data_IF_206952981332
#
_entry.id   IF_206952981332
#
_cell.length_a   1.000
_cell.length_b   1.000
_cell.length_c   1.000
_cell.angle_alpha   90.00
_cell.angle_beta   90.00
_cell.angle_gamma   90.00
#
_symmetry.space_group_name_H-M   'P 1'
#
loop_
_entity.id
_entity.type
_entity.pdbx_description
1 polymer ?
#
# COMPACT_ATOMS: atom_id res chain seq x y z
N UNK A 1 19.54 -54.51 -9.64
CA UNK A 1 18.16 -53.08 -9.06
C UNK A 1 18.35 -52.85 -7.97
N UNK A 2 18.85 -52.37 -6.83
CA UNK A 2 19.25 -52.47 -5.39
C UNK A 2 18.41 -51.33 -5.26
N UNK A 3 17.40 -51.08 -4.74
CA UNK A 3 16.59 -49.56 -4.21
C UNK A 3 17.26 -49.49 -2.56
N UNK A 4 18.04 -48.35 -2.97
CA UNK A 4 18.60 -47.90 -1.66
C UNK A 4 16.93 -47.35 -1.13
N UNK A 5 16.64 -47.67 -0.10
CA UNK A 5 15.48 -46.67 0.60
C UNK A 5 16.04 -45.81 0.99
N UNK A 6 15.96 -44.77 0.39
CA UNK A 6 15.91 -43.04 1.49
C UNK A 6 14.71 -43.46 1.97
N UNK A 7 14.68 -44.04 3.66
CA UNK A 7 13.77 -43.92 4.59
C UNK A 7 13.04 -42.13 4.66
N UNK A 8 12.55 -41.49 4.30
CA UNK A 8 12.46 -40.66 4.82
C UNK A 8 11.96 -40.58 6.13
N UNK A 9 12.79 -40.12 7.12
CA UNK A 9 12.60 -39.65 8.64
C UNK A 9 11.77 -38.95 9.10
N UNK A 10 10.63 -39.10 8.55
CA UNK A 10 9.25 -37.85 9.02
C UNK A 10 9.11 -38.44 10.60
N UNK A 11 9.99 -38.38 11.06
CA UNK A 11 9.87 -37.85 12.72
C UNK A 11 9.76 -36.35 12.91
N UNK A 12 8.60 -35.34 12.47
CA UNK A 12 7.60 -34.85 12.78
C UNK A 12 6.94 -35.09 14.09
N UNK A 13 7.70 -34.86 15.29
CA UNK A 13 6.62 -34.72 16.49
C UNK A 13 5.56 -33.60 16.47
N UNK A 14 4.25 -33.94 16.60
CA UNK A 14 3.12 -33.55 16.75
C UNK A 14 3.38 -31.87 17.53
N UNK A 15 4.04 -31.58 18.52
CA UNK A 15 4.48 -29.89 18.78
C UNK A 15 5.44 -28.96 17.73
N UNK A 16 5.90 -29.64 16.91
CA UNK A 16 6.28 -28.77 15.36
C UNK A 16 5.25 -28.24 14.32
N UNK A 17 4.38 -28.89 14.55
CA UNK A 17 3.03 -28.59 13.60
C UNK A 17 2.35 -27.26 14.40
N UNK A 18 2.39 -27.12 15.40
CA UNK A 18 1.32 -26.48 16.54
C UNK A 18 2.44 -24.92 16.34
N UNK A 19 3.61 -25.28 16.76
CA UNK A 19 3.87 -23.98 17.00
C UNK A 19 4.69 -23.45 15.35
N UNK A 20 4.84 -23.59 13.90
CA UNK A 20 4.49 -23.49 12.72
C UNK A 20 3.57 -22.70 12.50
N UNK A 21 2.60 -22.81 13.14
CA UNK A 21 1.09 -22.21 13.06
C UNK A 21 1.14 -20.76 13.82
N UNK A 22 1.40 -20.48 14.81
CA UNK A 22 2.01 -19.22 15.64
C UNK A 22 2.87 -18.50 15.13
N UNK A 23 4.00 -18.91 14.69
CA UNK A 23 5.03 -18.28 13.67
C UNK A 23 4.50 -17.65 12.41
N UNK A 24 3.84 -18.42 12.04
CA UNK A 24 3.12 -17.90 10.46
C UNK A 24 2.62 -17.03 10.67
N UNK A 25 1.34 -16.94 11.94
CA UNK A 25 0.66 -15.65 11.76
C UNK A 25 1.47 -14.44 12.65
N UNK A 26 2.27 -14.76 12.95
CA UNK A 26 3.27 -13.44 13.42
C UNK A 26 3.70 -12.61 12.68
N UNK A 27 4.66 -13.92 11.83
CA UNK A 27 5.21 -13.28 10.27
C UNK A 27 4.64 -12.43 9.57
N UNK A 28 3.20 -12.61 9.77
CA UNK A 28 2.42 -12.09 8.27
C UNK A 28 1.79 -10.87 9.09
N UNK A 29 1.61 -10.63 10.33
CA UNK A 29 0.79 -9.64 10.67
C UNK A 29 2.01 -8.44 10.35
N UNK A 30 3.31 -9.04 10.91
CA UNK A 30 4.12 -8.18 10.83
C UNK A 30 4.64 -7.56 9.46
N UNK A 31 4.39 -8.34 8.28
CA UNK A 31 4.69 -7.69 6.88
C UNK A 31 2.94 -7.06 6.77
N UNK A 32 2.42 -7.06 7.54
CA UNK A 32 0.94 -6.55 7.31
C UNK A 32 1.31 -5.12 7.56
N UNK A 33 1.60 -5.28 8.94
CA UNK A 33 2.12 -4.01 10.25
C UNK A 33 3.36 -2.90 8.87
N UNK A 34 4.24 -3.65 8.76
CA UNK A 34 4.88 -2.81 7.67
C UNK A 34 4.66 -2.46 6.17
N UNK A 35 3.94 -2.80 5.73
CA UNK A 35 3.18 -2.55 4.43
C UNK A 35 2.20 -1.40 4.67
N UNK A 36 1.35 -1.47 5.94
CA UNK A 36 0.41 -0.30 6.20
C UNK A 36 1.20 0.89 6.65
N UNK A 37 2.45 0.38 7.39
CA UNK A 37 3.57 2.21 8.09
C UNK A 37 3.69 2.55 6.11
N UNK A 38 4.20 1.27 5.23
CA UNK A 38 4.93 2.37 3.95
C UNK A 38 3.74 2.88 3.54
N UNK A 39 1.81 2.39 3.36
CA UNK A 39 0.60 3.18 3.00
C UNK A 39 0.79 3.95 3.57
N UNK A 40 1.04 4.66 4.98
CA UNK A 40 0.58 5.73 5.59
C UNK A 40 1.72 6.81 5.08
N UNK A 41 3.17 6.50 5.18
CA UNK A 41 3.99 7.38 4.17
C UNK A 41 3.35 7.99 3.00
N UNK A 42 3.05 7.17 2.29
CA UNK A 42 2.29 7.40 0.65
C UNK A 42 2.17 7.76 0.87
N UNK A 43 0.56 7.76 1.77
CA UNK A 43 -0.62 9.29 2.13
C UNK A 43 -0.02 10.42 2.46
N UNK A 44 1.04 10.77 3.08
CA UNK A 44 1.54 11.98 3.79
C UNK A 44 2.10 12.58 3.03
N UNK A 45 3.14 12.02 2.10
CA UNK A 45 3.35 12.25 0.39
C UNK A 45 2.60 12.67 -0.23
N UNK A 46 1.49 12.13 -0.81
CA UNK A 46 0.33 12.72 -1.43
C UNK A 46 -0.25 14.00 -0.76
N UNK A 47 -0.47 14.40 0.77
CA UNK A 47 -0.69 15.12 1.19
C UNK A 47 -0.26 16.54 1.25
N UNK A 48 1.04 16.14 1.06
CA UNK A 48 2.09 16.76 0.88
C UNK A 48 2.62 17.65 -0.40
N UNK A 49 2.48 16.84 -1.54
CA UNK A 49 2.42 17.27 -2.84
C UNK A 49 1.17 18.54 -3.06
N UNK A 50 0.26 17.62 -2.22
CA UNK A 50 -1.10 18.83 -2.39
C UNK A 50 -1.14 20.29 -1.67
N UNK A 51 -0.56 20.04 -0.80
CA UNK A 51 -0.28 21.55 -0.01
C UNK A 51 0.85 22.13 -0.53
N UNK A 52 2.26 21.59 -1.38
CA UNK A 52 2.84 22.11 -1.80
C UNK A 52 2.70 22.59 -3.20
N UNK A 53 1.29 22.20 -3.67
CA UNK A 53 1.04 22.82 -4.95
C UNK A 53 -0.20 23.61 -5.15
N UNK A 54 -0.86 23.55 -3.34
CA UNK A 54 -1.56 24.85 -3.06
C UNK A 54 -0.71 26.39 -2.59
N UNK A 55 0.48 25.98 -1.90
CA UNK A 55 1.27 26.95 -1.56
C UNK A 55 1.28 27.59 -2.91
N UNK A 56 2.10 26.98 -3.84
CA UNK A 56 2.91 27.51 -5.33
C UNK A 56 1.81 28.48 -6.04
N UNK A 57 0.31 27.69 -6.14
CA UNK A 57 -0.82 28.30 -6.48
C UNK A 57 -0.87 29.77 -5.87
N UNK A 58 -1.11 29.62 -4.82
CA UNK A 58 -0.92 31.05 -3.44
C UNK A 58 -0.19 31.92 -3.89
N UNK A 59 1.11 31.56 -4.15
CA UNK A 59 2.18 32.29 -4.40
C UNK A 59 1.90 33.04 -5.96
N UNK A 60 1.70 31.98 -7.10
CA UNK A 60 1.29 33.12 -8.04
C UNK A 60 0.06 33.57 -8.24
N UNK A 61 -1.48 33.05 -7.49
CA UNK A 61 -1.77 34.37 -7.52
C UNK A 61 -1.57 35.64 -6.82
N UNK A 62 -0.81 35.24 -5.63
CA UNK A 62 -0.77 36.87 -4.89
C UNK A 62 0.64 37.58 -6.11
N UNK A 63 1.31 37.08 -6.86
CA UNK A 63 2.19 37.42 -7.88
C UNK A 63 1.81 38.39 -9.04
N UNK A 64 0.41 37.69 -9.36
CA UNK A 64 -0.68 38.07 -10.61
C UNK A 64 -1.39 39.06 -10.10
N UNK A 65 -1.62 39.24 -8.92
CA UNK A 65 -2.93 40.26 -8.62
C UNK A 65 -1.58 41.48 -8.14
N UNK A 66 -0.02 41.12 -7.50
CA UNK A 66 0.60 42.38 -7.71
C UNK A 66 1.04 43.00 -8.50
N UNK A 67 1.59 42.10 -9.74
CA UNK A 67 1.56 42.81 -10.73
C UNK A 67 0.09 43.62 -11.63
N UNK A 68 -1.10 43.03 -11.29
CA UNK A 68 -2.16 44.10 -12.08
C UNK A 68 -2.58 45.56 -11.24
N UNK A 69 -2.00 45.08 -10.10
CA UNK A 69 -2.13 46.77 -8.76
C UNK A 69 -0.90 46.97 -9.87
N UNK A 70 0.14 47.30 -9.98
CA UNK A 70 1.49 48.00 -10.44
C UNK A 70 0.73 48.15 -11.50
N UNK A 71 0.60 47.56 -12.19
CA UNK A 71 -0.26 48.14 -14.06
C UNK A 71 -1.51 49.49 -13.97
N UNK A 72 -2.24 48.62 -12.54
CA UNK A 72 -3.19 49.93 -11.69
C UNK A 72 -2.46 51.05 -11.98
N UNK A 73 -1.66 50.88 -11.03
CA UNK A 73 -0.85 52.37 -10.58
C UNK A 73 -0.29 53.49 -11.51
N UNK A 74 0.20 52.24 -12.98
CA UNK A 74 1.39 53.31 -13.92
C UNK A 74 0.37 53.69 -14.74
N UNK A 75 -1.09 52.98 -15.00
CA UNK A 75 -1.76 54.12 -15.88
C UNK A 75 -2.54 54.88 -15.17
N UNK A 76 -2.62 54.55 -13.78
CA UNK A 76 -3.14 56.35 -12.91
C UNK A 76 -2.31 57.15 -13.28
N UNK A 77 -1.00 56.94 -13.25
CA UNK A 77 -0.27 57.83 -12.77
C UNK A 77 0.10 58.60 -14.50
N UNK A 78 -0.28 58.09 -15.75
CA UNK A 78 -0.36 58.59 -16.72
C UNK A 78 -0.96 59.00 -17.63
N UNK A 79 -2.21 58.57 -16.74
CA UNK A 79 -3.62 59.51 -16.83
C UNK A 79 -4.55 58.79 -18.07
N UNK A 80 -4.35 57.22 -18.46
CA UNK A 80 -4.82 56.58 -19.15
C UNK A 80 -6.16 56.04 -18.20
N UNK A 81 -7.61 56.38 -18.54
CA UNK A 81 -8.62 55.71 -18.31
C UNK A 81 -8.23 54.15 -18.49
N UNK A 82 -8.28 53.68 -16.67
CA UNK A 82 -8.39 52.14 -16.88
C UNK A 82 -9.52 51.22 -16.78
N UNK A 83 -10.48 52.04 -17.45
CA UNK A 83 -11.95 51.45 -17.20
C UNK A 83 -12.57 51.02 -18.74
N UNK A 84 -11.53 51.48 -19.80
CA UNK A 84 -12.26 51.79 -21.22
C UNK A 84 -11.22 51.14 -22.23
N UNK A 85 -12.06 49.97 -23.00
CA UNK A 85 -11.79 49.42 -24.30
C UNK A 85 -10.78 48.76 -24.71
N UNK A 86 -9.50 48.85 -23.64
CA UNK A 86 -8.14 47.66 -24.14
C UNK A 86 -7.65 47.17 -22.86
N UNK A 87 -7.26 48.51 -22.24
CA UNK A 87 -6.66 48.13 -20.90
C UNK A 87 -7.31 46.98 -19.89
N UNK A 88 -8.46 47.45 -19.43
CA UNK A 88 -9.05 46.34 -18.99
C UNK A 88 -9.24 45.22 -19.28
N UNK A 89 -9.33 44.79 -20.87
CA UNK A 89 -9.47 43.79 -21.32
C UNK A 89 -8.09 42.63 -21.82
N UNK A 90 -6.90 43.66 -20.91
CA UNK A 90 -5.41 42.89 -21.11
C UNK A 90 -5.40 42.84 -19.79
N UNK A 91 -5.78 42.95 -18.74
CA UNK A 91 -5.70 43.42 -17.52
C UNK A 91 -7.17 41.60 -16.84
N UNK A 92 -7.94 41.60 -17.55
CA UNK A 92 -8.31 40.43 -17.32
C UNK A 92 -8.22 39.08 -17.77
N UNK A 93 -7.76 39.56 -19.19
CA UNK A 93 -6.69 38.16 -19.89
C UNK A 93 -5.41 37.83 -19.00
N UNK A 94 -4.48 38.89 -18.44
CA UNK A 94 -3.41 38.35 -17.57
C UNK A 94 -4.23 37.70 -16.22
N UNK A 95 -5.01 38.58 -15.68
CA UNK A 95 -5.78 37.61 -14.28
C UNK A 95 -6.45 35.96 -14.78
N UNK A 96 -6.83 35.98 -16.25
CA UNK A 96 -7.19 34.51 -16.89
C UNK A 96 -6.20 33.74 -16.53
N UNK A 97 -5.77 34.25 -17.65
CA UNK A 97 -3.94 33.38 -18.12
C UNK A 97 -3.21 32.93 -16.10
N UNK A 98 -2.99 33.56 -15.15
CA UNK A 98 -2.50 33.31 -14.14
C UNK A 98 -3.57 32.92 -13.49
N UNK A 99 -4.91 32.63 -13.20
CA UNK A 99 -5.96 31.45 -12.80
C UNK A 99 -5.61 30.07 -13.82
N UNK A 100 -5.48 29.83 -14.91
CA UNK A 100 -5.43 28.69 -15.39
C UNK A 100 -3.74 28.00 -15.36
N UNK A 101 -2.75 28.84 -15.00
CA UNK A 101 -1.72 28.44 -14.58
C UNK A 101 -1.67 27.90 -13.27
N UNK A 102 -2.64 28.56 -12.35
CA UNK A 102 -2.62 28.12 -11.00
C UNK A 102 -3.46 26.53 -10.93
N UNK A 103 -4.21 26.54 -11.57
CA UNK A 103 -5.01 25.37 -12.08
C UNK A 103 -4.27 24.16 -12.63
N UNK A 104 -3.19 24.80 -13.49
CA UNK A 104 -2.37 23.82 -13.91
C UNK A 104 -1.42 22.92 -12.77
N UNK A 105 -0.61 24.11 -12.35
CA UNK A 105 -0.27 23.84 -10.82
C UNK A 105 -0.71 22.61 -9.91
N UNK A 106 -1.99 22.96 -9.74
CA UNK A 106 -2.61 22.65 -8.91
C UNK A 106 -2.66 20.77 -9.62
N UNK A 107 -3.40 21.11 -10.65
CA UNK A 107 -4.02 19.47 -11.47
C UNK A 107 -2.28 18.71 -11.47
N UNK A 108 -0.89 19.12 -11.59
CA UNK A 108 -0.10 18.23 -11.55
C UNK A 108 0.45 17.94 -10.02
N UNK A 109 0.48 18.84 -9.14
CA UNK A 109 -0.05 18.40 -7.71
C UNK A 109 -0.71 17.41 -7.29
N UNK A 110 -2.23 17.44 -8.00
CA UNK A 110 -3.20 16.14 -7.94
C UNK A 110 -2.37 14.76 -8.44
N UNK A 111 -1.74 15.03 -9.65
CA UNK A 111 -1.03 14.01 -10.43
C UNK A 111 -0.15 13.02 -9.06
N UNK A 112 0.75 13.90 -8.98
CA UNK A 112 1.83 13.67 -7.95
C UNK A 112 1.16 12.87 -6.51
N UNK A 113 0.19 13.42 -6.02
CA UNK A 113 -0.95 12.84 -5.31
C UNK A 113 -0.94 11.55 -5.30
N UNK A 114 -1.85 11.66 -6.54
CA UNK A 114 -2.87 10.35 -7.14
C UNK A 114 -1.70 9.19 -7.28
N UNK A 115 -0.45 9.18 -7.84
CA UNK A 115 0.97 8.46 -7.95
C UNK A 115 1.01 7.76 -6.44
N UNK A 116 1.14 8.40 -5.00
CA UNK A 116 1.82 8.24 -4.31
C UNK A 116 0.46 7.34 -3.91
N UNK A 117 -1.10 7.87 -3.81
CA UNK A 117 -2.19 6.74 -3.46
C UNK A 117 -2.23 5.97 -3.88
N UNK A 118 -1.75 5.73 -5.08
CA UNK A 118 -1.83 4.88 -5.83
C UNK A 118 -1.24 3.39 -5.32
N UNK A 119 0.51 3.81 -4.87
CA UNK A 119 1.35 3.49 -4.36
C UNK A 119 0.95 3.00 -3.20
N UNK A 120 0.00 3.36 -1.75
CA UNK A 120 -0.51 3.43 -0.62
C UNK A 120 -1.41 2.31 -0.94
N UNK A 121 -2.41 2.05 -1.98
CA UNK A 121 -3.24 1.26 -2.26
C UNK A 121 -2.28 0.10 -2.31
N UNK A 122 -1.71 -0.17 -3.30
CA UNK A 122 -0.59 -1.46 -3.56
C UNK A 122 0.30 -1.78 -2.34
N UNK A 123 0.57 -1.20 -1.49
CA UNK A 123 0.71 -1.91 0.19
C UNK A 123 -0.39 -2.13 0.82
N UNK A 124 -1.74 -1.48 0.97
CA UNK A 124 -2.63 -2.23 1.62
C UNK A 124 -2.91 -3.50 0.89
N UNK A 125 -2.77 -3.53 -0.33
CA UNK A 125 -3.21 -5.15 -0.45
C UNK A 125 -2.15 -5.88 -0.41
N UNK A 126 -1.02 -5.72 -0.19
CA UNK A 126 -0.04 -6.47 0.39
C UNK A 126 -0.14 -7.12 1.43
N UNK A 127 -0.86 -6.56 2.53
CA UNK A 127 -1.03 -6.20 3.72
C UNK A 127 -2.17 -7.16 3.92
N UNK A 128 -2.94 -6.70 2.54
CA UNK A 128 -4.34 -8.25 2.90
C UNK A 128 -4.09 -9.13 2.49
N UNK A 129 -2.94 -9.48 1.43
CA UNK A 129 -2.79 -10.60 0.74
C UNK A 129 -1.72 -10.95 2.06
N UNK A 130 -1.03 -10.29 2.74
CA UNK A 130 -0.14 -11.56 4.09
C UNK A 130 -1.00 -11.92 4.91
N UNK A 131 -1.88 -11.44 5.12
CA UNK A 131 -2.95 -12.26 5.99
C UNK A 131 -3.80 -12.89 5.68
N UNK A 132 -4.36 -12.75 4.07
CA UNK A 132 -5.13 -13.94 3.55
C UNK A 132 -4.20 -15.25 3.57
N UNK A 133 -3.07 -15.21 2.92
CA UNK A 133 -1.75 -15.92 3.17
C UNK A 133 -1.86 -16.73 4.06
N UNK A 134 -1.29 -15.94 5.27
CA UNK A 134 -1.34 -16.95 6.48
C UNK A 134 -2.62 -17.65 7.39
N UNK A 135 -3.80 -17.10 6.74
CA UNK A 135 -5.02 -17.75 6.94
C UNK A 135 -5.13 -19.36 6.18
N UNK A 136 -4.95 -19.14 4.43
CA UNK A 136 -4.49 -20.34 4.00
C UNK A 136 -3.49 -21.41 4.31
N UNK A 137 -2.32 -20.52 4.47
CA UNK A 137 -1.21 -21.68 5.21
C UNK A 137 -1.96 -22.36 6.64
N UNK A 138 -2.68 -21.56 7.43
CA UNK A 138 -3.31 -22.25 8.51
C UNK A 138 -3.93 -23.36 8.17
N UNK A 139 -5.35 -23.27 7.49
CA UNK A 139 -5.90 -23.91 6.73
C UNK A 139 -5.27 -25.16 6.25
N UNK A 140 -4.46 -25.09 5.55
CA UNK A 140 -3.50 -25.80 4.76
C UNK A 140 -3.13 -27.15 5.94
N UNK A 141 -2.14 -26.19 6.98
CA UNK A 141 -1.25 -27.06 8.29
C UNK A 141 -2.64 -27.64 8.99
N UNK A 142 -3.61 -27.21 9.00
CA UNK A 142 -4.45 -27.69 10.25
C UNK A 142 -4.78 -29.52 9.15
N UNK A 143 -5.42 -28.95 7.92
CA UNK A 143 -5.70 -29.80 7.64
C UNK A 143 -4.45 -30.95 7.06
N UNK A 144 -3.29 -31.22 6.43
CA UNK A 144 -2.29 -31.55 6.42
C UNK A 144 -1.73 -32.11 8.04
N UNK A 145 -1.72 -31.47 8.34
CA UNK A 145 -1.20 -31.54 10.05
C UNK A 145 -2.32 -32.53 10.79
N UNK A 146 -3.89 -32.69 10.72
CA UNK A 146 -5.25 -33.36 10.96
C UNK A 146 -4.65 -35.07 10.45
N UNK A 147 -4.60 -34.72 8.60
CA UNK A 147 -4.40 -35.79 8.12
C UNK A 147 -2.86 -36.93 8.51
N UNK A 148 -1.84 -36.19 8.58
CA UNK A 148 -0.71 -36.75 9.38
C UNK A 148 -0.99 -37.14 10.91
N UNK A 149 -2.18 -36.38 11.28
CA UNK A 149 -2.30 -36.95 13.01
C UNK A 149 -2.94 -38.60 12.91
N UNK A 150 -3.99 -38.23 12.33
CA UNK A 150 -4.56 -39.35 11.91
C UNK A 150 -3.84 -41.04 10.76
N UNK A 151 -2.86 -40.24 9.87
CA UNK A 151 -2.26 -41.49 9.40
C UNK A 151 -1.04 -41.77 10.42
N UNK A 152 -0.81 -41.03 11.47
CA UNK A 152 0.31 -41.87 12.44
C UNK A 152 -0.80 -42.44 13.45
N UNK A 153 -1.77 -42.27 13.52
CA UNK A 153 -2.57 -42.60 14.83
C UNK A 153 -2.89 -44.05 14.49
N UNK A 154 -3.35 -44.36 12.96
CA UNK A 154 -3.24 -45.34 12.20
C UNK A 154 -2.37 -46.30 12.36
N UNK A 155 -0.92 -45.62 12.08
CA UNK A 155 0.46 -46.45 11.74
C UNK A 155 0.56 -46.94 13.38
N UNK A 156 0.13 -46.10 13.96
CA UNK A 156 0.81 -46.71 15.43
C UNK A 156 -0.21 -47.68 15.97
N UNK A 157 -1.69 -47.52 15.67
CA UNK A 157 -2.34 -48.94 16.11
C UNK A 157 -2.61 -49.72 15.51
N UNK A 158 -2.42 -49.72 14.10
CA UNK A 158 -1.57 -50.89 13.26
C UNK A 158 -0.08 -51.49 13.53
N UNK A 159 0.40 -50.77 14.27
CA UNK A 159 1.67 -51.31 14.61
C UNK A 159 1.51 -52.36 15.82
N UNK A 160 0.69 -51.63 16.70
CA UNK A 160 -0.10 -52.31 18.12
C UNK A 160 -0.71 -54.13 17.85
N UNK A 161 -1.98 -53.38 16.65
CA UNK A 161 -2.65 -55.10 16.54
C UNK A 161 -2.19 -55.47 15.88
N UNK A 162 -0.99 -55.61 15.33
CA UNK A 162 -0.08 -56.33 13.99
C UNK A 162 0.56 -56.91 15.53
N UNK A 163 1.51 -56.97 16.34
CA UNK A 163 2.26 -57.25 17.18
C UNK A 163 1.22 -58.18 18.16
N UNK A 164 0.09 -58.24 18.26
CA UNK A 164 -0.32 -59.24 19.67
C UNK A 164 -0.85 -60.36 18.81
N UNK A 165 -0.68 -60.66 17.27
CA UNK A 165 -0.68 -61.91 16.85
C UNK A 165 0.61 -62.95 16.44
N UNK A 166 1.44 -62.08 17.17
CA UNK A 166 2.56 -63.11 16.61
C UNK A 166 3.64 -63.18 18.07
N UNK A 167 3.14 -63.90 19.46
CA UNK A 167 3.49 -63.54 20.86
C UNK A 167 3.08 -65.34 21.12
N UNK A 168 1.91 -65.71 20.91
CA UNK A 168 1.59 -67.17 21.14
C UNK A 168 1.71 -68.36 20.53
N UNK A 169 2.48 -69.38 21.24
CA UNK A 169 2.35 -70.63 20.57
C UNK A 169 3.68 -71.09 19.48
#
# INVERSE_FOLDING_TARGET
>A
MAAIATGLSIGLTAGQTISGISATNDQARFQANVANANASMEDFKAQDAIRRGDKEAAALRMQTKKLAGAQRAAYAGQGVDINTGSAGEVQAESQTMGALDAITIKNNAWREAWGYRVQAENYRSDARFAKVAARNARRNTILTGGLQAINAGLTGYSAIKGNTKTGGR
#
